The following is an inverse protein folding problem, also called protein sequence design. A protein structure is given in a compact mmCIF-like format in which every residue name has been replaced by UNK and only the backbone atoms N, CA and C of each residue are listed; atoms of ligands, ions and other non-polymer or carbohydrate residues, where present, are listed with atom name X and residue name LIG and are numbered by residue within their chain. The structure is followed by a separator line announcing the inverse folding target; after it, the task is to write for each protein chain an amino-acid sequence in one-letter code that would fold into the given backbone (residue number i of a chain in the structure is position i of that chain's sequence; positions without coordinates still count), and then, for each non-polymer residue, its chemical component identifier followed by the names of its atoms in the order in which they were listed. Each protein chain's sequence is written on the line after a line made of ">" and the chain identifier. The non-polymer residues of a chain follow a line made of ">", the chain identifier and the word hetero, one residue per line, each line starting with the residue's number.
data_IF_301638283631
#
_entry.id   IF_301638283631
#
_cell.length_a   1.000
_cell.length_b   1.000
_cell.length_c   1.000
_cell.angle_alpha   90.00
_cell.angle_beta   90.00
_cell.angle_gamma   90.00
#
_symmetry.space_group_name_H-M   'P 1'
#
loop_
_entity.id
_entity.type
_entity.pdbx_description
1 polymer ?
#
# COMPACT_ATOMS: atom_id res chain seq x y z
N UNK A 1 -11.96 28.54 7.29
CA UNK A 1 -10.56 27.83 7.57
C UNK A 1 -10.98 26.38 8.09
N UNK A 2 -12.05 25.68 8.47
CA UNK A 2 -12.06 24.40 8.95
C UNK A 2 -12.19 23.64 7.05
N UNK A 3 -12.74 24.04 5.74
CA UNK A 3 -12.60 23.40 4.83
C UNK A 3 -10.93 22.95 3.93
N UNK A 4 -10.31 24.39 4.53
CA UNK A 4 -8.40 24.14 4.58
C UNK A 4 -8.24 23.03 4.93
N UNK A 5 -8.63 23.14 6.57
CA UNK A 5 -8.00 22.02 7.16
C UNK A 5 -8.35 21.03 7.10
N UNK A 6 -9.53 20.20 6.94
CA UNK A 6 -9.70 19.25 5.64
C UNK A 6 -9.02 18.86 4.40
N UNK A 7 -9.04 20.31 3.68
CA UNK A 7 -8.10 20.03 2.34
C UNK A 7 -6.93 19.20 2.67
N UNK A 8 -6.54 19.85 3.45
CA UNK A 8 -4.66 20.24 4.18
C UNK A 8 -4.60 18.34 4.79
N UNK A 9 -5.68 18.16 5.22
CA UNK A 9 -5.77 16.81 6.19
C UNK A 9 -6.36 15.58 5.35
N UNK A 10 -6.88 15.74 3.97
CA UNK A 10 -6.63 14.92 2.54
C UNK A 10 -5.31 14.95 2.20
N UNK A 11 -4.72 16.17 1.50
CA UNK A 11 -3.96 16.28 0.84
C UNK A 11 -2.67 15.69 1.80
N UNK A 12 -2.29 15.73 3.05
CA UNK A 12 -1.55 14.73 3.83
C UNK A 12 -1.32 13.10 3.76
N UNK A 13 -2.64 12.86 4.05
CA UNK A 13 -3.11 11.90 3.91
C UNK A 13 -2.96 10.92 2.48
N UNK A 14 -3.06 12.02 1.26
CA UNK A 14 -2.36 11.40 -0.12
C UNK A 14 -0.37 11.17 0.35
N UNK A 15 -0.11 12.14 0.64
CA UNK A 15 1.38 12.56 0.32
C UNK A 15 1.34 11.04 0.95
N UNK A 16 1.37 10.85 2.28
CA UNK A 16 1.77 9.77 3.20
C UNK A 16 1.64 8.82 2.46
N UNK A 17 0.64 8.57 2.35
CA UNK A 17 0.26 7.16 0.98
C UNK A 17 1.16 6.86 -0.05
N UNK A 18 1.73 7.89 -0.62
CA UNK A 18 2.46 7.82 -1.87
C UNK A 18 3.84 7.36 -1.41
N UNK A 19 4.01 8.48 -0.43
CA UNK A 19 5.57 7.97 0.72
C UNK A 19 5.51 6.45 1.42
N UNK A 20 4.52 5.99 1.57
CA UNK A 20 4.84 4.22 2.33
C UNK A 20 4.23 3.50 0.91
N UNK A 21 3.99 3.92 -0.18
CA UNK A 21 4.27 3.08 -1.34
C UNK A 21 5.67 3.11 -1.77
N UNK A 22 6.53 3.70 -1.29
CA UNK A 22 7.40 4.18 -2.80
C UNK A 22 8.27 2.76 -1.44
N UNK A 23 8.55 2.81 -0.30
CA UNK A 23 9.18 2.28 0.69
C UNK A 23 8.50 0.86 1.36
N UNK A 24 7.54 0.72 1.28
CA UNK A 24 6.52 -0.26 1.18
C UNK A 24 6.74 -1.34 -0.46
N UNK A 25 6.75 -0.51 -1.29
CA UNK A 25 6.86 -1.46 -2.75
C UNK A 25 8.24 -1.94 -2.75
N UNK A 26 8.88 -1.37 -2.29
CA UNK A 26 10.63 -2.46 -2.17
C UNK A 26 10.94 -2.60 -1.41
N UNK A 27 10.27 -2.99 -0.22
CA UNK A 27 10.47 -3.89 0.73
C UNK A 27 9.22 -5.47 0.18
N UNK A 28 8.55 -4.88 -0.47
CA UNK A 28 7.43 -5.61 -0.68
C UNK A 28 8.17 -6.83 -2.06
N UNK A 29 8.54 -6.35 -3.19
CA UNK A 29 9.26 -6.33 -4.44
C UNK A 29 10.57 -7.25 -3.36
N UNK A 30 11.08 -7.51 -2.88
CA UNK A 30 12.54 -7.43 -1.96
C UNK A 30 12.11 -9.13 -1.59
N UNK A 31 10.41 -8.44 -0.57
CA UNK A 31 10.20 -10.10 0.44
C UNK A 31 9.73 -11.21 -0.91
N UNK A 32 9.13 -10.67 -1.82
CA UNK A 32 8.52 -11.32 -2.60
C UNK A 32 9.34 -12.39 -3.57
N UNK A 33 10.77 -11.63 -3.82
CA UNK A 33 11.82 -12.18 -4.65
C UNK A 33 12.63 -13.04 -3.27
N UNK A 34 12.48 -13.15 -2.32
CA UNK A 34 13.42 -13.63 -1.20
C UNK A 34 12.46 -14.95 -0.88
N UNK A 35 10.90 -14.64 -1.06
CA UNK A 35 9.60 -16.14 -0.69
C UNK A 35 9.87 -16.58 -2.04
N UNK A 36 9.74 -16.46 -2.71
CA UNK A 36 9.84 -17.13 -4.27
C UNK A 36 11.26 -17.64 -4.20
N UNK A 37 12.10 -17.52 -4.20
CA UNK A 37 13.54 -18.59 -3.67
C UNK A 37 13.67 -19.39 -2.69
N UNK A 38 12.72 -19.28 -1.96
CA UNK A 38 12.56 -20.24 -0.93
C UNK A 38 11.21 -20.91 -1.01
N UNK A 39 10.62 -21.16 -2.42
CA UNK A 39 9.27 -21.59 -2.34
C UNK A 39 9.45 -23.14 -2.43
N UNK A 40 10.84 -24.02 -3.21
CA UNK A 40 11.04 -25.16 -3.36
C UNK A 40 11.31 -25.77 -2.51
N UNK A 41 11.43 -25.30 -1.18
CA UNK A 41 11.70 -26.40 -0.01
C UNK A 41 10.78 -25.96 0.97
N UNK A 42 9.32 -25.00 0.64
CA UNK A 42 8.70 -25.15 0.88
C UNK A 42 7.22 -24.53 0.90
N UNK A 43 6.00 -24.46 0.21
CA UNK A 43 5.28 -24.21 -0.71
C UNK A 43 4.65 -22.93 0.18
N UNK A 44 4.47 -23.24 1.44
CA UNK A 44 3.82 -22.18 2.68
C UNK A 44 4.59 -20.87 2.67
N UNK A 45 5.74 -20.76 2.31
CA UNK A 45 6.42 -19.12 2.62
C UNK A 45 5.95 -18.70 1.37
N UNK A 46 4.99 -18.86 0.48
CA UNK A 46 4.02 -17.68 0.02
C UNK A 46 2.90 -17.22 0.36
N UNK A 47 2.51 -17.82 1.86
CA UNK A 47 1.76 -17.24 2.68
C UNK A 47 1.82 -15.42 3.54
N UNK A 48 2.68 -15.33 3.34
CA UNK A 48 2.85 -13.50 3.67
C UNK A 48 2.50 -12.82 2.40
N UNK A 49 2.78 -13.60 1.68
CA UNK A 49 2.71 -12.72 -0.07
C UNK A 49 1.40 -12.11 -0.33
N UNK A 50 0.49 -12.93 0.34
CA UNK A 50 -0.94 -12.59 0.02
C UNK A 50 -1.66 -11.51 0.92
N UNK A 51 -1.38 -11.53 2.29
CA UNK A 51 -1.96 -10.37 3.52
C UNK A 51 -1.37 -9.14 2.67
N UNK A 52 0.05 -9.31 2.65
CA UNK A 52 0.94 -7.93 1.77
C UNK A 52 0.00 -7.48 0.63
N UNK A 53 -0.11 -8.47 -0.63
CA UNK A 53 -0.73 -7.89 -1.64
C UNK A 53 -1.92 -6.93 -1.54
N UNK A 54 -2.90 -7.71 -0.68
CA UNK A 54 -3.70 -6.77 -0.06
C UNK A 54 -3.55 -5.73 0.48
N UNK A 55 -2.89 -4.95 1.31
CA UNK A 55 -2.57 -4.02 1.94
C UNK A 55 -1.63 -3.09 1.13
N UNK A 56 -1.00 -3.09 0.24
CA UNK A 56 -0.35 -2.92 -1.14
C UNK A 56 -1.36 -2.17 -1.92
N UNK A 57 -2.12 -3.15 -2.38
CA UNK A 57 -3.60 -2.81 -3.28
C UNK A 57 -4.10 -1.92 -3.39
N UNK A 58 -4.64 -1.93 -1.31
CA UNK A 58 -5.18 -0.65 -0.74
C UNK A 58 -4.35 0.59 -0.55
N UNK A 59 -3.23 0.09 -0.37
CA UNK A 59 -2.87 1.50 -0.11
C UNK A 59 -2.75 2.28 -1.91
N UNK A 60 -2.46 1.47 -2.59
CA UNK A 60 -2.26 1.78 -4.22
C UNK A 60 -3.69 2.60 -4.17
N UNK A 61 -4.68 2.02 -4.23
CA UNK A 61 -6.20 2.84 -4.22
C UNK A 61 -6.17 4.05 -3.57
N UNK A 62 -5.96 3.76 -2.40
CA UNK A 62 -5.75 5.30 -1.22
C UNK A 62 -5.00 6.38 -1.99
N UNK A 63 -3.61 5.85 -2.34
CA UNK A 63 -2.76 7.29 -2.90
C UNK A 63 -3.06 7.41 -4.56
N UNK A 64 -3.30 6.66 -5.61
CA UNK A 64 -3.32 7.02 -6.79
C UNK A 64 -5.07 6.65 -7.22
N UNK A 65 -5.72 5.58 -6.61
CA UNK A 65 -6.83 5.88 -7.09
C UNK A 65 -7.80 6.73 -6.81
N UNK A 66 -9.15 5.98 -6.65
CA UNK A 66 -10.64 6.79 -6.34
C UNK A 66 -11.03 6.72 -4.53
N UNK A 67 -10.10 6.25 -3.57
CA UNK A 67 -11.27 5.86 -2.80
C UNK A 67 -10.82 7.26 -2.14
N UNK A 68 -10.17 7.57 -2.06
CA UNK A 68 -10.40 8.92 -1.07
C UNK A 68 -11.38 10.06 -1.69
N UNK A 69 -11.40 9.50 -3.12
CA UNK A 69 -12.71 10.56 -3.78
C UNK A 69 -14.33 10.25 -3.16
N UNK A 70 -14.05 8.86 -3.28
CA UNK A 70 -15.57 7.83 -2.81
C UNK A 70 -15.82 8.48 -1.15
N UNK A 71 -14.72 8.02 -0.50
CA UNK A 71 -15.07 8.29 1.31
C UNK A 71 -15.71 9.65 1.33
N UNK A 72 -14.94 11.29 0.38
CA UNK A 72 -15.50 12.28 0.49
C UNK A 72 -16.92 12.95 0.22
N UNK A 73 -17.56 11.70 -0.33
CA UNK A 73 -19.43 11.69 -1.04
C UNK A 73 -19.52 12.72 -1.88
#
# INVERSE_FOLDING_TARGET
>A
MQNQMRERQTAMQIAWTREFLKYFGAFYGLAAVCLTAGYEKNAGLLSPILPLSFVFAYQYDMGYGTLLQRIKG
#
